data_IF_598541458607
#
_entry.id   IF_598541458607
#
_cell.length_a   1.000
_cell.length_b   1.000
_cell.length_c   1.000
_cell.angle_alpha   90.00
_cell.angle_beta   90.00
_cell.angle_gamma   90.00
#
_symmetry.space_group_name_H-M   'P 1'
#
loop_
_entity.id
_entity.type
_entity.pdbx_description
1 polymer ?
#
# COMPACT_ATOMS: atom_id res chain seq x y z
N UNK A 1 17.85 -26.43 9.47
CA UNK A 1 16.59 -25.58 9.24
C UNK A 1 17.11 -24.70 7.83
N UNK A 2 16.67 -24.85 6.51
CA UNK A 2 17.49 -23.63 6.02
C UNK A 2 16.20 -22.67 5.87
N UNK A 3 16.96 -21.40 5.97
CA UNK A 3 16.05 -19.96 6.37
C UNK A 3 15.53 -19.59 4.81
N UNK A 4 14.26 -19.24 4.52
CA UNK A 4 13.61 -18.83 3.53
C UNK A 4 14.37 -17.85 3.27
N UNK A 5 15.08 -18.23 1.57
CA UNK A 5 15.45 -17.16 0.69
C UNK A 5 14.72 -16.41 0.23
N UNK A 6 14.70 -14.91 0.51
CA UNK A 6 14.11 -14.18 0.22
C UNK A 6 14.53 -13.85 -0.97
N UNK A 7 13.66 -14.32 -2.24
CA UNK A 7 13.94 -14.18 -3.74
C UNK A 7 12.82 -13.37 -4.33
N UNK A 8 13.64 -12.24 -4.14
CA UNK A 8 13.05 -11.01 -4.43
C UNK A 8 13.82 -11.48 -6.35
N UNK A 9 13.23 -11.35 -7.11
CA UNK A 9 13.33 -11.28 -8.48
C UNK A 9 13.97 -9.59 -9.16
N UNK A 10 15.12 -9.42 -10.18
CA UNK A 10 15.23 -8.28 -10.47
C UNK A 10 14.57 -6.70 -10.29
N UNK A 11 13.38 -7.18 -10.09
CA UNK A 11 12.87 -5.34 -10.30
C UNK A 11 11.99 -5.43 -8.49
N UNK A 12 12.08 -6.22 -7.52
CA UNK A 12 12.22 -5.95 -6.39
C UNK A 12 12.93 -5.04 -5.47
N UNK A 13 13.96 -4.58 -6.62
CA UNK A 13 14.92 -3.94 -5.09
C UNK A 13 14.89 -2.45 -5.72
N UNK A 14 14.19 -1.92 -6.54
CA UNK A 14 13.68 -0.66 -6.94
C UNK A 14 12.38 -0.07 -6.27
N UNK A 15 11.81 -0.94 -5.61
CA UNK A 15 10.09 -0.78 -4.73
C UNK A 15 10.13 -0.56 -3.53
N UNK A 16 10.29 0.03 -2.65
CA UNK A 16 10.34 0.36 -1.24
C UNK A 16 8.98 0.21 -1.05
N UNK A 17 8.16 -1.01 -0.30
CA UNK A 17 6.85 -1.12 0.18
C UNK A 17 6.52 -0.32 1.13
N UNK A 18 7.91 -0.55 2.24
CA UNK A 18 7.98 0.24 3.44
C UNK A 18 7.64 1.54 3.51
N UNK A 19 8.69 2.20 2.22
CA UNK A 19 8.41 4.19 2.11
C UNK A 19 6.89 4.30 1.59
N UNK A 20 6.46 3.09 0.48
CA UNK A 20 5.13 3.40 0.33
C UNK A 20 4.00 3.43 0.95
N UNK A 21 4.16 2.30 2.36
CA UNK A 21 3.55 1.92 3.58
C UNK A 21 3.10 3.70 4.50
N UNK A 22 4.54 3.87 4.75
CA UNK A 22 4.90 5.24 5.67
C UNK A 22 4.36 6.65 4.86
N UNK A 23 4.25 6.44 4.09
CA UNK A 23 3.71 7.94 2.86
C UNK A 23 1.81 7.49 3.33
N UNK A 24 1.28 6.61 2.46
CA UNK A 24 0.32 6.60 2.99
C UNK A 24 -0.54 6.18 4.16
N UNK A 25 0.12 5.61 5.33
CA UNK A 25 -0.39 6.05 6.61
C UNK A 25 -0.68 7.37 6.91
N UNK A 26 0.29 8.42 6.67
CA UNK A 26 0.18 9.49 7.02
C UNK A 26 -0.90 10.19 6.48
N UNK A 27 -1.52 9.63 5.40
CA UNK A 27 -2.70 10.37 4.76
C UNK A 27 -4.04 10.91 5.49
N UNK A 28 -4.62 11.95 5.17
CA UNK A 28 -6.20 11.67 5.94
C UNK A 28 -7.05 10.63 5.44
N UNK A 29 -7.71 9.95 6.98
CA UNK A 29 -8.55 9.01 6.21
C UNK A 29 -8.07 7.67 6.35
N UNK A 30 -7.00 7.32 6.17
CA UNK A 30 -6.26 6.06 6.32
C UNK A 30 -6.03 5.66 7.77
N UNK A 31 -6.56 5.05 8.40
CA UNK A 31 -6.68 3.92 9.43
C UNK A 31 -5.72 3.14 9.50
N UNK A 32 -5.43 1.82 8.87
CA UNK A 32 -4.55 1.02 8.78
C UNK A 32 -4.17 0.65 6.97
N UNK A 33 -2.73 0.18 7.21
CA UNK A 33 -2.18 -0.09 6.11
C UNK A 33 -0.95 -0.92 6.26
N UNK A 34 -1.44 -2.00 4.90
CA UNK A 34 -0.12 -2.92 4.78
C UNK A 34 0.37 -2.79 3.22
N UNK A 35 1.73 -2.88 3.38
CA UNK A 35 1.86 -2.82 1.97
C UNK A 35 3.04 -3.89 1.55
N UNK A 36 2.88 -5.03 0.93
CA UNK A 36 3.44 -6.53 0.77
C UNK A 36 3.71 -6.88 -1.17
N UNK A 37 4.62 -7.81 -0.94
CA UNK A 37 4.64 -8.33 -2.47
C UNK A 37 3.95 -9.63 -2.40
N UNK A 38 2.98 -9.83 -3.11
CA UNK A 38 2.09 -10.90 -3.31
C UNK A 38 2.46 -11.57 -4.75
N UNK A 39 3.45 -12.56 -4.45
CA UNK A 39 4.16 -13.05 -5.53
C UNK A 39 4.48 -11.96 -6.50
N UNK A 40 4.51 -11.62 -7.80
CA UNK A 40 5.54 -10.45 -8.67
C UNK A 40 4.87 -9.66 -8.14
N UNK A 41 3.22 -9.40 -7.93
CA UNK A 41 2.70 -7.82 -7.78
C UNK A 41 2.71 -7.54 -6.35
N UNK A 42 3.23 -6.39 -6.50
CA UNK A 42 3.12 -5.02 -5.20
C UNK A 42 1.61 -4.73 -4.94
N UNK A 43 1.13 -4.99 -3.58
CA UNK A 43 0.15 -4.78 -3.15
C UNK A 43 -0.26 -3.92 -2.69
N UNK A 44 -0.83 -2.89 -2.30
CA UNK A 44 -1.31 -2.26 -1.10
C UNK A 44 -3.21 -2.52 -0.19
N UNK A 45 -2.69 -3.10 0.84
CA UNK A 45 -3.99 -3.20 1.54
C UNK A 45 -4.71 -2.02 2.28
N UNK A 46 -5.23 -1.13 2.22
CA UNK A 46 -5.80 0.01 3.10
C UNK A 46 -7.45 -0.12 3.88
N UNK A 47 -7.47 -0.30 5.08
CA UNK A 47 -8.21 0.33 5.90
C UNK A 47 -8.48 2.02 5.88
N UNK A 48 -9.61 2.09 5.54
CA UNK A 48 -10.21 3.69 5.34
C UNK A 48 -11.18 3.95 6.38
N UNK A 49 -11.10 5.35 6.56
CA UNK A 49 -12.65 5.51 7.42
C UNK A 49 -13.70 5.61 6.60
N UNK A 50 -15.02 5.53 7.05
CA UNK A 50 -16.14 5.21 6.04
C UNK A 50 -16.44 6.43 6.07
N UNK A 51 -16.40 7.81 6.12
CA UNK A 51 -16.37 9.13 5.68
C UNK A 51 -15.74 9.35 4.55
N UNK A 52 -14.77 8.95 4.37
CA UNK A 52 -13.45 9.01 3.14
C UNK A 52 -13.85 8.65 1.95
N UNK A 53 -13.16 9.75 1.07
CA UNK A 53 -13.56 9.54 -0.50
C UNK A 53 -12.49 8.64 -1.26
N UNK A 54 -11.84 7.74 -0.66
CA UNK A 54 -10.49 6.81 -0.92
C UNK A 54 -10.98 5.89 -1.89
N UNK A 55 -10.06 6.06 -3.05
CA UNK A 55 -10.28 4.73 -4.24
C UNK A 55 -9.20 4.41 -4.66
N UNK A 56 -9.76 3.02 -5.21
CA UNK A 56 -7.90 2.81 -5.73
C UNK A 56 -7.27 3.62 -6.69
N UNK A 57 -7.92 4.65 -7.86
CA UNK A 57 -7.75 5.39 -8.45
C UNK A 57 -6.62 6.51 -8.12
N UNK A 58 -7.55 7.07 -6.47
CA UNK A 58 -6.32 8.35 -5.78
C UNK A 58 -5.56 7.43 -5.08
N UNK A 59 -5.53 6.79 -4.68
CA UNK A 59 -4.20 5.69 -3.94
C UNK A 59 -3.10 5.87 -5.03
N UNK A 60 -3.57 5.46 -6.51
CA UNK A 60 -2.17 5.13 -7.38
C UNK A 60 -1.97 6.78 -7.92
N UNK A 61 -2.51 7.66 -8.00
CA UNK A 61 -2.58 9.18 -8.41
C UNK A 61 -1.60 9.60 -7.31
N UNK A 62 -1.99 9.63 -6.09
CA UNK A 62 -0.84 10.13 -5.14
C UNK A 62 0.43 9.42 -4.83
N UNK A 63 0.34 7.88 -5.17
CA UNK A 63 1.86 7.36 -4.72
C UNK A 63 3.12 7.98 -5.90
N UNK A 64 1.93 7.75 -7.34
CA UNK A 64 2.66 8.46 -8.23
C UNK A 64 3.05 9.53 -8.59
N UNK A 65 2.58 10.90 -8.10
CA UNK A 65 2.51 11.51 -7.90
C UNK A 65 3.85 12.08 -6.77
N UNK A 66 3.92 11.26 -5.67
CA UNK A 66 4.84 11.96 -4.39
C UNK A 66 6.02 10.38 -5.03
N UNK A 67 6.13 9.28 -4.64
CA UNK A 67 6.91 8.80 -4.63
C UNK A 67 7.22 8.21 -6.11
N UNK A 68 6.55 8.36 -7.02
CA UNK A 68 7.01 7.78 -8.61
C UNK A 68 6.30 7.09 -9.13
N UNK A 69 6.58 7.01 -9.88
CA UNK A 69 5.29 5.34 -11.00
C UNK A 69 6.00 4.44 -10.77
N UNK A 70 6.93 4.40 -10.27
CA UNK A 70 7.96 2.67 -10.09
C UNK A 70 7.77 2.41 -8.79
N UNK A 71 6.64 3.08 -7.85
CA UNK A 71 6.71 2.29 -6.88
C UNK A 71 4.67 2.36 -6.73
N UNK A 72 4.05 2.76 -7.79
CA UNK A 72 2.64 2.66 -7.44
C UNK A 72 2.17 0.99 -7.57
N UNK A 73 1.76 0.65 -6.03
CA UNK A 73 0.82 -0.62 -6.01
C UNK A 73 0.03 -1.05 -7.45
N UNK A 74 0.61 -1.87 -7.90
CA UNK A 74 -0.33 -3.16 -9.06
C UNK A 74 -1.94 -2.97 -8.46
N UNK A 75 -1.78 -3.50 -7.61
CA UNK A 75 -3.43 -3.62 -6.66
C UNK A 75 -3.79 -2.93 -5.60
N UNK A 76 -4.51 -2.57 -5.48
CA UNK A 76 -5.03 -1.84 -4.20
C UNK A 76 -6.05 -2.35 -3.29
N UNK A 77 -6.12 -2.53 -2.39
CA UNK A 77 -7.52 -3.86 -2.20
C UNK A 77 -8.03 -2.21 -0.59
N UNK A 78 -9.32 -2.24 -0.26
CA UNK A 78 -9.94 -0.89 0.27
C UNK A 78 -10.99 -1.55 0.84
N UNK A 79 -10.72 -1.61 2.25
CA UNK A 79 -12.08 -1.63 3.33
C UNK A 79 -12.17 -0.84 3.68
N UNK A 80 -13.71 -0.77 4.10
CA UNK A 80 -13.67 0.66 4.74
C UNK A 80 -14.16 0.19 6.19
N UNK A 81 -13.51 0.93 7.53
CA UNK A 81 -13.87 0.62 8.53
C UNK A 81 -14.71 1.83 9.31
N UNK A 82 -15.85 1.96 10.10
CA UNK A 82 -16.30 2.69 11.16
C UNK A 82 -15.66 3.06 12.60
N UNK A 83 -15.22 3.80 12.66
CA UNK A 83 -14.45 4.41 13.84
C UNK A 83 -15.90 3.85 14.89
N UNK A 84 -16.43 3.27 15.44
CA UNK A 84 -16.82 2.64 16.73
C UNK A 84 -16.50 3.74 17.97
N UNK A 85 -17.34 5.03 17.92
CA UNK A 85 -17.85 5.76 18.95
C UNK A 85 -17.69 4.65 20.21
N UNK A 86 -16.35 4.81 20.95
CA UNK A 86 -16.89 4.63 22.47
C UNK A 86 -17.24 5.11 23.57
#
# INVERSE_FOLDING_TARGET
MPTISNMGGPWTDAVDAKLTEKFLRLQPGVLEIECYWDEETFVADLVVSDDSNWSERMVRLLVAEELGLHQVPRRVLLSLSRLRAA
#
